data_IF_605514927146
#
_entry.id   IF_605514927146
#
_cell.length_a   1.000
_cell.length_b   1.000
_cell.length_c   1.000
_cell.angle_alpha   90.00
_cell.angle_beta   90.00
_cell.angle_gamma   90.00
#
_symmetry.space_group_name_H-M   'P 1'
#
loop_
_entity.id
_entity.type
_entity.pdbx_description
1 polymer ?
#
# COMPACT_ATOMS: atom_id res chain seq x y z
N UNK A 1 -19.37 7.16 -19.93
CA UNK A 1 -18.55 6.18 -20.34
C UNK A 1 -17.55 5.92 -18.89
N UNK A 2 -17.46 4.68 -18.40
CA UNK A 2 -17.18 4.52 -17.12
C UNK A 2 -15.38 4.65 -17.51
N UNK A 3 -15.06 5.16 -16.42
CA UNK A 3 -13.62 5.57 -16.18
C UNK A 3 -12.95 5.33 -14.70
N UNK A 4 -11.86 4.64 -14.65
CA UNK A 4 -11.06 4.53 -13.37
C UNK A 4 -10.27 5.20 -13.59
N UNK A 5 -8.85 6.04 -12.66
CA UNK A 5 -7.84 6.38 -13.44
C UNK A 5 -6.95 6.26 -11.76
N UNK A 6 -5.93 5.99 -11.79
CA UNK A 6 -5.50 5.72 -10.65
C UNK A 6 -3.62 6.70 -10.79
N UNK A 7 -4.02 7.53 -9.65
CA UNK A 7 -2.17 8.56 -9.65
C UNK A 7 -2.10 7.87 -8.12
N UNK A 8 -0.61 8.27 -7.97
CA UNK A 8 0.31 8.03 -7.19
C UNK A 8 0.45 9.36 -6.40
N UNK A 9 0.00 10.24 -5.42
CA UNK A 9 -0.21 11.51 -4.79
C UNK A 9 0.97 11.99 -3.69
N UNK A 10 1.49 10.62 -3.31
CA UNK A 10 2.85 10.47 -2.74
C UNK A 10 3.54 9.61 -2.85
N UNK A 11 4.67 9.76 -3.07
CA UNK A 11 5.88 8.52 -2.73
C UNK A 11 6.06 8.19 -1.47
N UNK A 12 6.32 6.68 -1.08
CA UNK A 12 6.56 6.19 0.44
C UNK A 12 8.13 6.16 0.26
N UNK A 13 8.63 6.65 1.67
CA UNK A 13 9.71 5.68 1.95
C UNK A 13 10.05 5.17 3.46
N UNK A 14 11.11 4.32 3.73
CA UNK A 14 11.22 3.70 4.28
C UNK A 14 11.95 4.34 5.87
N UNK A 15 11.48 3.91 6.85
CA UNK A 15 12.33 4.40 8.06
C UNK A 15 13.43 3.37 8.39
N UNK A 16 13.89 3.57 9.26
CA UNK A 16 14.99 1.86 10.24
C UNK A 16 14.47 2.52 11.33
N UNK A 17 13.62 1.83 12.15
CA UNK A 17 13.69 2.19 14.00
C UNK A 17 14.34 1.41 13.91
N UNK A 18 14.90 -0.11 13.77
CA UNK A 18 15.98 -1.01 14.13
C UNK A 18 16.76 -1.08 13.20
N UNK A 19 18.15 -1.79 13.55
CA UNK A 19 18.87 -1.60 12.47
C UNK A 19 18.23 -3.03 11.38
N UNK A 20 17.32 -4.23 12.07
CA UNK A 20 17.12 -5.42 11.45
C UNK A 20 15.79 -4.41 10.53
N UNK A 21 15.02 -3.65 10.45
CA UNK A 21 13.56 -3.19 10.13
C UNK A 21 13.89 -2.27 9.18
N UNK A 22 12.70 -2.16 8.10
CA UNK A 22 12.68 -1.46 7.36
C UNK A 22 11.27 -0.95 7.07
N UNK A 23 10.62 0.36 7.85
CA UNK A 23 9.15 0.24 7.64
C UNK A 23 8.27 1.70 7.21
N UNK A 24 7.30 2.02 6.41
CA UNK A 24 7.07 3.40 5.73
C UNK A 24 5.82 3.68 6.93
N UNK A 25 5.61 2.99 8.13
CA UNK A 25 5.10 3.70 8.96
C UNK A 25 5.71 5.17 9.59
N UNK A 26 5.02 6.06 9.65
CA UNK A 26 5.10 7.42 10.38
C UNK A 26 6.16 7.34 11.72
N UNK A 27 5.26 6.61 12.21
CA UNK A 27 5.71 6.01 14.04
C UNK A 27 7.64 5.35 13.79
N UNK A 28 7.72 4.85 12.88
CA UNK A 28 9.30 4.00 12.48
C UNK A 28 9.90 5.13 11.85
N UNK A 29 9.63 6.25 11.57
CA UNK A 29 10.09 7.40 10.80
C UNK A 29 10.09 7.30 9.12
N UNK A 30 9.06 6.55 8.67
CA UNK A 30 9.12 6.22 7.49
C UNK A 30 7.85 7.11 6.72
N UNK A 31 7.78 6.94 5.55
CA UNK A 31 6.22 7.97 4.75
C UNK A 31 5.61 7.04 4.21
N UNK A 32 4.06 6.75 4.39
CA UNK A 32 3.27 5.86 3.82
C UNK A 32 3.19 6.62 2.15
N UNK A 33 3.18 5.44 1.03
CA UNK A 33 2.63 5.81 0.20
C UNK A 33 1.49 5.86 -0.12
N UNK A 34 0.66 6.65 -1.08
CA UNK A 34 -0.77 7.69 -1.26
C UNK A 34 -1.13 6.95 -2.82
N UNK A 35 -2.14 6.54 -2.95
CA UNK A 35 -2.62 6.29 -4.11
C UNK A 35 -4.19 6.95 -4.35
N UNK A 36 -4.61 8.08 -5.41
CA UNK A 36 -5.94 8.49 -5.45
C UNK A 36 -6.61 7.46 -6.70
N UNK A 37 -7.85 6.98 -6.78
CA UNK A 37 -8.37 6.45 -7.63
C UNK A 37 -9.33 7.42 -7.90
N UNK A 38 -9.76 8.23 -9.11
CA UNK A 38 -10.89 8.44 -9.21
C UNK A 38 -11.70 7.70 -10.39
N UNK A 39 -12.81 7.38 -9.89
CA UNK A 39 -13.97 6.79 -10.68
C UNK A 39 -15.11 7.81 -11.21
N UNK A 40 -15.52 7.38 -12.41
CA UNK A 40 -16.91 8.07 -12.64
C UNK A 40 -18.15 7.45 -12.97
N UNK A 41 -17.98 6.12 -12.29
CA UNK A 41 -19.61 5.75 -12.41
C UNK A 41 -19.38 5.31 -11.00
N UNK A 42 -20.77 5.36 -10.15
CA UNK A 42 -20.67 4.97 -9.31
C UNK A 42 -21.35 2.63 -9.08
N UNK A 43 -20.32 2.29 -8.44
CA UNK A 43 -20.50 0.55 -8.21
C UNK A 43 -19.78 0.06 -9.09
N UNK A 44 -19.04 0.58 -10.39
CA UNK A 44 -18.23 -0.23 -11.01
C UNK A 44 -16.85 -0.70 -11.33
N UNK A 45 -16.42 -0.23 -10.44
CA UNK A 45 -14.70 -0.90 -10.15
C UNK A 45 -14.54 -1.23 -8.69
N UNK A 46 -13.75 -1.69 -8.80
CA UNK A 46 -12.97 -2.86 -7.42
C UNK A 46 -11.39 -2.36 -7.46
N UNK A 47 -10.91 -1.16 -6.18
CA UNK A 47 -9.68 -0.78 -5.92
C UNK A 47 -8.82 -2.18 -5.47
N UNK A 48 -8.00 -2.52 -6.15
CA UNK A 48 -7.03 -3.89 -5.53
C UNK A 48 -5.82 -3.41 -5.90
N UNK A 49 -5.62 -3.18 -4.23
CA UNK A 49 -3.87 -2.69 -4.00
C UNK A 49 -3.18 -4.22 -3.13
N UNK A 50 -1.82 -4.23 -3.80
CA UNK A 50 -0.99 -5.36 -3.12
C UNK A 50 0.24 -5.06 -2.36
N UNK A 51 0.38 -4.62 -1.41
CA UNK A 51 1.46 -4.50 -0.40
C UNK A 51 2.70 -5.72 -0.71
N UNK A 52 4.36 -5.45 -0.99
CA UNK A 52 4.90 -5.62 -1.09
C UNK A 52 5.32 -6.87 -0.44
N UNK A 53 6.03 -7.93 -0.77
CA UNK A 53 6.25 -9.13 -0.05
C UNK A 53 8.06 -9.48 -0.33
N UNK A 54 8.52 -8.55 -1.69
CA UNK A 54 10.02 -8.58 -1.48
C UNK A 54 10.35 -7.35 -2.20
N UNK A 55 11.29 -6.89 -1.93
CA UNK A 55 12.40 -5.89 -2.83
C UNK A 55 12.39 -6.28 -4.19
N UNK A 56 12.03 -5.42 -4.70
CA UNK A 56 12.27 -5.25 -6.35
C UNK A 56 13.82 -4.45 -6.42
N UNK A 57 14.72 -3.62 -6.03
CA UNK A 57 16.21 -3.60 -5.52
C UNK A 57 16.21 -3.54 -4.21
N UNK A 58 17.62 -3.95 -4.04
CA UNK A 58 17.67 -3.75 -2.66
C UNK A 58 19.65 -4.47 -2.85
N UNK A 59 20.73 -4.39 -2.04
CA UNK A 59 22.11 -5.18 -1.90
C UNK A 59 21.84 -6.64 -1.51
N UNK A 60 22.34 -7.42 -1.53
CA UNK A 60 22.44 -8.64 -1.46
C UNK A 60 22.05 -8.79 0.09
N UNK A 61 21.09 -10.05 0.50
CA UNK A 61 20.44 -10.53 1.24
C UNK A 61 21.05 -12.12 1.55
N UNK A 62 21.17 -12.61 2.96
CA UNK A 62 21.66 -13.86 3.27
C UNK A 62 20.57 -14.10 3.99
N UNK A 63 19.54 -13.77 4.42
CA UNK A 63 18.37 -14.46 5.21
C UNK A 63 17.70 -13.57 4.43
N UNK A 64 16.00 -14.42 5.24
CA UNK A 64 14.80 -14.01 4.84
C UNK A 64 14.43 -12.66 5.16
N UNK A 65 13.32 -12.52 4.91
CA UNK A 65 12.70 -11.36 5.33
C UNK A 65 11.25 -11.52 5.51
N UNK A 66 11.07 -10.97 6.74
CA UNK A 66 9.62 -11.04 7.53
C UNK A 66 9.02 -9.49 7.10
N UNK A 67 7.54 -9.94 6.21
CA UNK A 67 6.69 -8.99 5.35
C UNK A 67 5.16 -8.53 6.41
N UNK A 68 5.33 -7.35 6.76
CA UNK A 68 3.66 -7.29 7.02
C UNK A 68 3.43 -6.38 6.20
N UNK A 69 2.00 -5.77 5.85
CA UNK A 69 1.40 -4.67 5.27
C UNK A 69 -0.15 -4.63 5.43
N UNK A 70 -0.08 -3.35 5.51
CA UNK A 70 -1.92 -3.00 5.48
C UNK A 70 -2.33 -2.19 4.35
N UNK A 71 -3.20 -2.20 3.57
CA UNK A 71 -4.06 -0.61 3.25
C UNK A 71 -4.87 0.09 3.77
N UNK A 72 -5.43 1.09 3.73
CA UNK A 72 -6.53 1.53 4.50
C UNK A 72 -6.47 3.06 3.85
N UNK A 73 -7.97 3.21 3.57
CA UNK A 73 -8.48 4.90 3.29
C UNK A 73 -8.08 5.86 4.28
N UNK A 74 -7.57 6.72 3.54
CA UNK A 74 -7.27 7.70 4.34
C UNK A 74 -8.32 9.33 3.92
N UNK A 75 -8.43 9.46 2.86
CA UNK A 75 -9.73 10.06 2.27
C UNK A 75 -10.61 9.81 1.58
N UNK A 76 -11.63 10.54 1.23
CA UNK A 76 -12.56 10.72 -0.14
C UNK A 76 -13.73 11.88 -0.11
N UNK A 77 -13.51 12.33 -1.55
CA UNK A 77 -14.72 13.53 -1.72
C UNK A 77 -15.97 13.13 -1.53
N UNK A 78 -16.48 11.91 -1.32
CA UNK A 78 -17.44 11.54 -1.43
C UNK A 78 -17.67 10.86 -0.04
N UNK A 79 -19.12 10.89 0.39
CA UNK A 79 -19.01 9.92 1.67
C UNK A 79 -18.91 8.46 1.64
N UNK A 80 -18.49 8.04 3.12
CA UNK A 80 -18.28 6.60 3.11
C UNK A 80 -17.23 5.84 3.18
N UNK A 81 -16.23 6.83 3.39
CA UNK A 81 -14.86 6.38 3.90
C UNK A 81 -14.84 5.01 5.06
N UNK A 82 -15.36 5.66 5.87
CA UNK A 82 -15.42 4.04 7.10
C UNK A 82 -16.38 2.65 6.45
N UNK A 83 -17.24 2.57 5.47
CA UNK A 83 -17.71 2.00 5.17
C UNK A 83 -17.30 1.24 4.30
N UNK A 84 -16.27 1.89 3.16
CA UNK A 84 -15.15 1.49 2.39
C UNK A 84 -14.37 0.31 3.22
N UNK A 85 -13.64 1.14 4.21
CA UNK A 85 -12.66 0.55 5.45
C UNK A 85 -13.49 -0.75 5.79
N UNK A 86 -14.66 -0.57 6.54
CA UNK A 86 -15.42 -1.58 6.86
C UNK A 86 -15.61 -2.95 5.82
N UNK A 87 -15.98 -2.69 4.63
CA UNK A 87 -16.08 -3.60 3.85
C UNK A 87 -15.35 -4.15 2.93
N UNK A 88 -13.93 -3.93 3.06
CA UNK A 88 -12.65 -4.37 2.86
C UNK A 88 -12.59 -5.59 2.83
N UNK A 89 -11.86 -6.01 1.92
CA UNK A 89 -11.67 -7.81 1.69
C UNK A 89 -10.04 -7.89 2.02
N UNK A 90 -9.54 -8.89 2.02
CA UNK A 90 -7.98 -8.83 2.35
C UNK A 90 -7.64 -10.56 2.37
N UNK A 91 -6.72 -10.77 1.01
CA UNK A 91 -6.45 -11.91 0.85
C UNK A 91 -5.00 -12.22 -0.01
N UNK A 92 -4.54 -12.22 0.58
CA UNK A 92 -3.12 -12.94 1.40
C UNK A 92 -2.01 -10.96 1.58
N UNK A 93 -1.75 -10.46 0.48
CA UNK A 93 -1.01 -9.02 0.36
C UNK A 93 -1.93 -8.48 0.02
N UNK A 94 -3.15 -8.43 -0.82
CA UNK A 94 -3.61 -7.99 -1.69
C UNK A 94 -5.01 -7.42 -0.96
N UNK A 95 -5.64 -6.06 -0.96
CA UNK A 95 -6.49 -5.80 -0.42
C UNK A 95 -7.53 -5.01 -1.49
N UNK A 96 -8.85 -5.13 -1.25
CA UNK A 96 -9.86 -4.91 -2.21
C UNK A 96 -10.69 -4.71 -1.12
N UNK A 97 -11.41 -3.03 -1.89
CA UNK A 97 -12.77 -2.11 -1.86
C UNK A 97 -13.54 -1.91 -2.76
N UNK A 98 -14.12 -2.10 -2.72
CA UNK A 98 -15.38 -1.62 -3.71
C UNK A 98 -15.65 -0.13 -3.89
N UNK A 99 -15.97 0.28 -4.98
CA UNK A 99 -15.32 2.05 -4.92
C UNK A 99 -17.12 1.88 -5.33
N UNK A 100 -17.99 2.11 -4.62
CA UNK A 100 -19.34 2.01 -4.73
C UNK A 100 -19.98 3.34 -4.79
N UNK A 101 -19.03 4.26 -4.64
CA UNK A 101 -19.62 6.23 -5.32
C UNK A 101 -18.46 6.42 -5.88
N UNK A 102 -19.18 7.53 -6.99
CA UNK A 102 -18.35 7.46 -7.95
C UNK A 102 -17.50 9.15 -7.35
N UNK A 103 -16.11 9.36 -7.67
CA UNK A 103 -15.41 10.45 -7.04
C UNK A 103 -14.25 9.87 -7.08
N UNK A 104 -13.26 11.04 -5.73
CA UNK A 104 -12.12 10.23 -5.96
C UNK A 104 -12.15 9.75 -4.25
N UNK A 105 -10.73 9.05 -4.32
CA UNK A 105 -10.73 8.19 -2.68
C UNK A 105 -9.46 8.02 -2.59
N UNK A 106 -8.85 8.50 -1.67
CA UNK A 106 -7.26 8.29 -1.48
C UNK A 106 -7.08 6.56 -0.42
N UNK A 107 -6.15 5.88 -0.71
CA UNK A 107 -5.42 4.75 -0.09
C UNK A 107 -4.13 5.13 0.14
N UNK A 108 -3.80 4.34 1.74
CA UNK A 108 -2.49 4.22 1.32
C UNK A 108 -2.52 3.23 2.20
N UNK A 109 -0.96 2.29 1.82
CA UNK A 109 -0.59 1.00 2.37
C UNK A 109 0.81 1.42 3.40
N UNK A 110 0.50 0.82 4.24
CA UNK A 110 1.65 0.38 5.23
C UNK A 110 2.69 -0.47 4.76
N UNK A 111 3.68 -0.94 4.61
CA UNK A 111 4.50 -2.21 4.85
C UNK A 111 6.13 -2.13 5.65
N UNK A 112 6.05 -3.13 6.02
CA UNK A 112 7.47 -3.42 6.81
C UNK A 112 8.05 -4.59 6.42
N UNK A 113 9.38 -4.65 6.49
CA UNK A 113 9.95 -6.15 6.16
C UNK A 113 11.54 -6.19 7.82
N UNK A 114 11.57 -7.28 8.24
CA UNK A 114 12.10 -7.65 8.87
C UNK A 114 12.84 -8.50 8.45
N UNK A 115 14.54 -8.39 8.41
CA UNK A 115 15.81 -9.62 8.38
C UNK A 115 15.67 -10.46 9.41
N UNK A 116 16.21 -11.55 8.92
CA UNK A 116 16.14 -13.16 10.00
C UNK A 116 17.16 -12.65 10.91
N UNK A 117 16.99 -13.54 11.80
CA UNK A 117 17.74 -13.54 12.93
C UNK A 117 17.83 -11.80 13.80
N UNK A 118 17.34 -10.96 13.42
CA UNK A 118 17.48 -9.91 13.77
C UNK A 118 19.01 -9.35 13.41
N UNK A 119 18.84 -9.38 12.18
CA UNK A 119 20.15 -8.94 11.54
C UNK A 119 20.61 -7.78 11.23
N UNK A 120 21.49 -6.63 11.33
CA UNK A 120 21.40 -5.76 10.52
C UNK A 120 21.33 -5.75 9.07
N UNK A 121 20.59 -4.97 8.73
CA UNK A 121 20.41 -4.98 7.33
C UNK A 121 21.74 -3.95 6.36
N UNK A 122 22.19 -4.88 5.51
CA UNK A 122 23.12 -4.30 4.89
C UNK A 122 22.79 -2.80 4.41
N UNK A 123 23.86 -1.89 4.22
CA UNK A 123 23.80 -0.13 3.86
C UNK A 123 24.00 -0.51 2.22
N UNK A 124 22.71 0.91 1.88
CA UNK A 124 22.60 0.54 0.19
C UNK A 124 20.76 1.33 0.24
N UNK A 125 20.88 1.42 -0.81
CA UNK A 125 19.12 1.62 -1.40
C UNK A 125 18.28 0.05 -1.33
N UNK A 126 16.98 0.25 -0.79
CA UNK A 126 15.84 -0.42 -0.88
C UNK A 126 14.82 -0.14 -1.62
N UNK A 127 14.28 -0.73 -2.51
CA UNK A 127 13.04 -0.58 -3.34
C UNK A 127 11.99 -1.56 -3.07
N UNK A 128 10.64 -0.69 -2.71
CA UNK A 128 9.82 -1.89 -3.35
C UNK A 128 8.51 -1.42 -3.74
N UNK A 129 7.56 -1.91 -3.96
CA UNK A 129 6.80 -1.66 -4.85
C UNK A 129 5.13 -1.86 -4.08
N UNK A 130 4.02 -1.27 -4.22
CA UNK A 130 3.11 -1.03 -4.14
C UNK A 130 2.19 -0.81 -5.35
N UNK A 131 1.64 -2.38 -6.09
CA UNK A 131 0.44 -2.51 -6.64
C UNK A 131 -0.65 -2.19 -6.61
N UNK A 132 -0.98 -0.80 -7.90
CA UNK A 132 -2.44 -0.64 -7.05
C UNK A 132 -3.39 -1.27 -8.88
N UNK A 133 -4.51 -1.81 -8.78
CA UNK A 133 -5.00 -1.76 -9.83
C UNK A 133 -6.64 -1.73 -10.08
N UNK A 134 -7.30 -1.17 -10.89
CA UNK A 134 -8.73 -0.95 -11.02
C UNK A 134 -9.61 -2.12 -11.96
N UNK A 135 -10.34 -2.74 -11.11
CA UNK A 135 -10.69 -4.42 -11.73
C UNK A 135 -12.34 -3.67 -12.03
N UNK A 136 -12.82 -3.70 -13.28
CA UNK A 136 -14.04 -3.66 -13.63
C UNK A 136 -15.05 -4.63 -12.83
N UNK A 137 -15.90 -4.53 -12.57
CA UNK A 137 -17.22 -5.11 -11.79
C UNK A 137 -17.67 -6.16 -13.25
#
# INVERSE_FOLDING_TARGET
>A
EAKCVIQTTKSGSYGNPIASKLSTTPADGGVLPVMRYDVSIADAYIASITHPTSFSSSPSLTDTLAWTGSTSVTQTSVAGMSAYEAAKTVVGNTTNFNLTLAGSTWFSTASSATYGSAKPLPGGNYTAVVQASCIAK
#
